data_IF_605409463674
#
_entry.id   IF_605409463674
#
_cell.length_a   1.000
_cell.length_b   1.000
_cell.length_c   1.000
_cell.angle_alpha   90.00
_cell.angle_beta   90.00
_cell.angle_gamma   90.00
#
_symmetry.space_group_name_H-M   'P 1'
#
loop_
_entity.id
_entity.type
_entity.pdbx_description
1 polymer ?
#
# COMPACT_ATOMS: atom_id res chain seq x y z
N UNK A 1 18.21 -25.64 -14.42
CA UNK A 1 19.21 -25.55 -13.02
C UNK A 1 17.71 -24.95 -12.35
N UNK A 2 17.56 -25.38 -11.20
CA UNK A 2 16.85 -24.94 -10.01
C UNK A 2 17.62 -23.98 -9.54
N UNK A 3 16.93 -22.89 -8.86
CA UNK A 3 17.70 -21.84 -8.35
C UNK A 3 16.70 -20.80 -7.29
N UNK A 4 16.84 -20.17 -7.48
CA UNK A 4 15.84 -19.18 -5.96
C UNK A 4 15.03 -18.89 -7.21
N UNK A 5 13.72 -18.60 -7.22
CA UNK A 5 12.27 -17.89 -7.97
C UNK A 5 11.69 -16.97 -7.09
N UNK A 6 11.43 -15.37 -7.03
CA UNK A 6 10.35 -15.06 -7.02
C UNK A 6 9.36 -14.67 -7.78
N UNK A 7 7.90 -14.90 -7.28
CA UNK A 7 6.37 -14.69 -7.41
C UNK A 7 6.24 -13.60 -7.42
N UNK A 8 6.54 -12.57 -8.31
CA UNK A 8 5.52 -10.87 -8.05
C UNK A 8 6.77 -10.41 -8.37
N UNK A 9 6.80 -9.07 -9.09
CA UNK A 9 7.52 -8.27 -9.87
C UNK A 9 7.44 -6.80 -9.59
N UNK A 10 6.78 -6.83 -8.11
CA UNK A 10 6.38 -5.49 -7.44
C UNK A 10 8.22 -5.02 -6.32
N UNK A 11 7.57 -3.93 -5.71
CA UNK A 11 8.63 -3.47 -4.81
C UNK A 11 9.38 -4.94 -3.71
N UNK A 12 8.43 -5.94 -3.23
CA UNK A 12 8.54 -6.56 -2.72
C UNK A 12 9.37 -7.69 -3.45
N UNK A 13 9.35 -8.00 -4.28
CA UNK A 13 10.03 -9.60 -5.19
C UNK A 13 11.00 -8.95 -5.51
N UNK A 14 11.32 -7.80 -6.25
CA UNK A 14 12.77 -7.22 -6.28
C UNK A 14 13.37 -6.77 -5.15
N UNK A 15 13.50 -6.14 -4.14
CA UNK A 15 14.24 -6.34 -3.08
C UNK A 15 14.90 -7.66 -2.61
N UNK A 16 13.69 -8.61 -2.54
CA UNK A 16 14.01 -9.96 -2.38
C UNK A 16 15.37 -10.14 -3.23
N UNK A 17 15.08 -10.07 -4.37
CA UNK A 17 16.42 -10.86 -5.64
C UNK A 17 17.42 -9.93 -5.59
N UNK A 18 17.65 -8.27 -5.46
CA UNK A 18 18.32 -7.48 -4.92
C UNK A 18 19.45 -7.88 -3.23
N UNK A 19 18.54 -8.82 -2.49
CA UNK A 19 18.91 -8.56 -1.26
C UNK A 19 19.76 -10.24 -1.36
N UNK A 20 19.44 -11.19 -2.19
CA UNK A 20 19.77 -12.50 -2.46
C UNK A 20 21.07 -12.21 -2.83
N UNK A 21 21.13 -11.04 -4.17
CA UNK A 21 22.48 -11.14 -4.97
C UNK A 21 23.32 -10.06 -3.62
N UNK A 22 23.07 -9.49 -2.77
CA UNK A 22 24.04 -8.80 -1.91
C UNK A 22 24.37 -9.16 -0.59
N UNK A 23 23.71 -10.59 -0.51
CA UNK A 23 23.89 -11.78 0.27
C UNK A 23 24.87 -13.17 0.01
N UNK A 24 25.74 -12.38 -1.36
CA UNK A 24 26.82 -13.58 -1.84
C UNK A 24 26.03 -14.98 -2.70
N UNK A 25 24.23 -14.37 -2.81
CA UNK A 25 23.77 -15.76 -3.84
C UNK A 25 24.17 -15.63 -5.47
N UNK A 26 24.95 -16.91 -5.48
CA UNK A 26 25.66 -17.21 -7.13
C UNK A 26 25.07 -17.56 -8.03
N UNK A 27 23.78 -18.90 -7.50
CA UNK A 27 23.15 -19.48 -8.36
C UNK A 27 22.27 -18.92 -9.32
N UNK A 28 21.36 -18.92 -10.11
CA UNK A 28 20.30 -18.21 -10.74
C UNK A 28 19.46 -17.80 -9.64
N UNK A 29 18.85 -16.88 -10.03
CA UNK A 29 17.62 -15.63 -9.70
C UNK A 29 17.23 -15.17 -10.25
N UNK A 30 15.63 -15.82 -10.96
CA UNK A 30 14.19 -15.81 -11.60
C UNK A 30 13.57 -14.58 -11.05
N UNK A 31 12.90 -13.94 -11.59
CA UNK A 31 11.75 -12.85 -10.90
C UNK A 31 10.65 -12.59 -12.21
N UNK A 32 10.01 -13.08 -11.84
CA UNK A 32 8.49 -13.84 -12.36
C UNK A 32 7.49 -12.55 -12.20
N UNK A 33 7.36 -11.45 -13.13
CA UNK A 33 6.15 -10.05 -13.19
C UNK A 33 4.98 -11.05 -14.26
N UNK A 34 3.64 -11.12 -13.86
CA UNK A 34 2.53 -10.88 -14.55
C UNK A 34 2.15 -9.60 -15.41
N UNK A 35 3.12 -8.05 -15.21
CA UNK A 35 2.77 -7.24 -15.77
C UNK A 35 3.79 -7.33 -16.84
N UNK A 36 3.74 -6.70 -18.07
CA UNK A 36 4.38 -6.86 -18.62
C UNK A 36 5.61 -5.47 -18.77
N UNK A 37 5.67 -4.66 -17.87
CA UNK A 37 6.63 -3.73 -17.67
C UNK A 37 7.91 -4.05 -16.41
N UNK A 38 8.81 -3.53 -16.43
CA UNK A 38 9.80 -3.59 -15.12
C UNK A 38 9.36 -3.33 -13.79
N UNK A 39 9.81 -3.66 -12.60
CA UNK A 39 9.58 -3.43 -11.40
C UNK A 39 9.40 -1.90 -11.46
N UNK A 40 8.21 -1.25 -10.76
CA UNK A 40 7.97 0.30 -10.74
C UNK A 40 7.59 0.42 -9.86
N UNK A 41 7.73 1.65 -9.13
CA UNK A 41 6.71 2.60 -7.85
C UNK A 41 5.67 2.79 -8.03
N UNK A 42 4.53 2.10 -6.87
CA UNK A 42 3.15 2.16 -7.33
C UNK A 42 3.21 3.60 -6.83
N UNK A 43 3.53 4.41 -5.72
CA UNK A 43 2.67 6.01 -4.93
C UNK A 43 2.61 6.68 -5.78
N UNK A 44 3.43 6.62 -7.09
CA UNK A 44 3.27 7.90 -8.36
C UNK A 44 1.93 7.83 -9.06
N UNK A 45 1.71 6.59 -9.11
CA UNK A 45 0.51 6.10 -9.92
C UNK A 45 -1.26 7.24 -9.58
N UNK A 46 -1.18 7.67 -8.43
CA UNK A 46 -2.15 8.21 -8.19
C UNK A 46 -1.89 9.76 -7.74
N UNK A 47 -0.58 9.95 -8.53
CA UNK A 47 -0.20 11.24 -8.42
C UNK A 47 0.77 11.86 -10.02
N UNK A 48 2.06 11.96 -10.02
CA UNK A 48 2.69 12.38 -10.82
C UNK A 48 2.63 12.00 -11.96
N UNK A 49 2.62 10.13 -11.82
CA UNK A 49 2.52 9.57 -13.26
C UNK A 49 0.91 9.81 -14.15
N UNK A 50 0.38 10.17 -13.30
CA UNK A 50 -1.54 10.29 -13.51
C UNK A 50 -1.31 11.67 -14.29
N UNK A 51 -1.14 12.78 -13.36
CA UNK A 51 -0.65 14.17 -14.48
C UNK A 51 -0.05 13.92 -15.66
N UNK A 52 1.06 12.54 -16.12
CA UNK A 52 1.77 12.91 -16.81
C UNK A 52 3.36 13.62 -16.53
N UNK A 53 3.38 14.14 -15.45
CA UNK A 53 4.45 14.96 -14.63
C UNK A 53 5.79 13.78 -14.58
N UNK A 54 5.83 12.24 -14.45
CA UNK A 54 6.67 11.16 -14.20
C UNK A 54 6.77 10.01 -15.60
N UNK A 55 7.28 10.14 -16.54
CA UNK A 55 7.43 9.03 -17.64
C UNK A 55 7.79 7.40 -16.79
N UNK A 56 6.88 6.58 -17.54
CA UNK A 56 7.43 5.21 -17.66
C UNK A 56 8.84 4.82 -16.75
N UNK A 57 9.82 5.47 -17.83
CA UNK A 57 11.23 5.11 -17.31
C UNK A 57 11.72 6.07 -15.79
N UNK A 58 11.49 7.26 -15.75
CA UNK A 58 11.44 7.43 -14.52
C UNK A 58 10.63 6.59 -13.58
N UNK A 59 9.49 5.73 -13.67
CA UNK A 59 8.76 5.00 -12.77
C UNK A 59 8.93 4.20 -12.14
N UNK A 60 9.86 3.15 -12.91
CA UNK A 60 11.07 2.18 -12.80
C UNK A 60 11.91 2.28 -11.65
N UNK A 61 11.54 1.23 -10.37
CA UNK A 61 12.76 1.17 -9.74
C UNK A 61 14.06 0.81 -9.74
N UNK A 62 14.21 0.26 -10.93
CA UNK A 62 15.16 -0.68 -11.85
C UNK A 62 14.62 -0.81 -13.05
N UNK A 63 15.93 -0.47 -14.23
CA UNK A 63 15.88 -0.59 -15.29
C UNK A 63 16.35 -2.11 -15.73
N UNK A 64 15.40 -2.73 -16.92
CA UNK A 64 15.76 -4.02 -17.44
C UNK A 64 17.36 -4.39 -16.82
N UNK A 65 18.72 -3.35 -18.19
CA UNK A 65 19.69 -3.63 -18.07
C UNK A 65 20.24 -3.64 -16.81
N UNK A 66 19.60 -2.91 -15.62
CA UNK A 66 20.43 -3.04 -14.13
C UNK A 66 20.18 -4.18 -13.55
N UNK A 67 18.90 -5.17 -13.73
CA UNK A 67 18.57 -6.26 -13.64
C UNK A 67 19.93 -7.85 -14.54
N UNK A 68 19.86 -7.43 -15.45
CA UNK A 68 20.74 -7.98 -16.61
C UNK A 68 22.21 -8.06 -15.65
N UNK A 69 22.49 -6.85 -15.28
CA UNK A 69 24.05 -6.80 -15.04
C UNK A 69 24.09 -7.10 -13.07
N UNK A 70 23.49 -7.36 -12.57
CA UNK A 70 23.09 -8.03 -11.48
C UNK A 70 22.83 -9.69 -11.38
N UNK A 71 22.24 -10.34 -12.16
CA UNK A 71 22.59 -11.36 -13.01
C UNK A 71 21.15 -12.13 -12.75
N UNK A 72 19.61 -10.98 -12.30
CA UNK A 72 19.26 -11.21 -11.88
C UNK A 72 17.67 -11.44 -13.20
N UNK A 73 17.99 -12.80 -13.47
CA UNK A 73 16.76 -13.16 -14.83
C UNK A 73 14.95 -12.16 -14.49
N UNK A 74 15.13 -11.51 -14.87
CA UNK A 74 13.37 -11.34 -14.85
C UNK A 74 12.46 -11.24 -16.31
N UNK A 75 11.83 -11.89 -16.07
CA UNK A 75 10.46 -12.20 -17.52
C UNK A 75 9.32 -11.47 -16.75
N UNK A 76 8.93 -10.60 -17.72
CA UNK A 76 7.68 -9.85 -18.10
C UNK A 76 6.41 -10.58 -18.21
N UNK A 77 5.10 -10.39 -18.59
CA UNK A 77 4.14 -11.50 -18.78
C UNK A 77 4.14 -12.76 -18.34
N UNK A 78 4.68 -12.94 -17.33
CA UNK A 78 5.36 -14.55 -16.76
C UNK A 78 4.23 -14.99 -15.49
N UNK A 79 3.32 -15.14 -16.13
CA UNK A 79 1.77 -15.52 -14.74
C UNK A 79 2.34 -16.96 -14.04
N UNK A 80 2.65 -16.91 -13.03
CA UNK A 80 2.24 -18.38 -12.19
C UNK A 80 0.73 -18.79 -11.72
N UNK A 81 0.19 -19.74 -12.35
CA UNK A 81 -1.05 -20.28 -12.47
C UNK A 81 -0.99 -21.40 -11.23
N UNK A 82 0.11 -21.76 -10.69
CA UNK A 82 0.13 -23.03 -9.93
C UNK A 82 1.58 -23.55 -9.46
N UNK A 83 1.27 -23.79 -8.25
CA UNK A 83 2.64 -24.43 -7.23
C UNK A 83 2.51 -25.92 -6.86
N UNK A 84 3.21 -26.44 -7.54
CA UNK A 84 3.45 -28.43 -7.24
C UNK A 84 4.58 -28.57 -6.11
N UNK A 85 4.51 -28.00 -4.62
CA UNK A 85 5.31 -28.11 -4.23
C UNK A 85 5.71 -29.80 -3.35
N UNK A 86 5.34 -30.87 -3.54
CA UNK A 86 6.06 -31.80 -3.75
C UNK A 86 7.58 -32.02 -4.90
N UNK A 87 7.04 -31.44 -6.40
CA UNK A 87 8.54 -31.31 -7.05
C UNK A 87 9.21 -30.33 -7.13
N UNK A 88 8.80 -29.23 -6.08
CA UNK A 88 9.13 -28.25 -6.13
C UNK A 88 9.10 -27.00 -7.51
N UNK A 89 8.35 -27.01 -8.49
CA UNK A 89 7.54 -27.09 -9.42
C UNK A 89 6.98 -25.99 -9.55
N UNK A 90 7.19 -24.62 -10.92
CA UNK A 90 6.06 -23.66 -10.63
C UNK A 90 5.71 -23.86 -12.23
N UNK A 91 4.24 -24.13 -12.31
CA UNK A 91 3.56 -23.26 -13.94
C UNK A 91 3.33 -23.10 -14.29
N UNK A 92 3.56 -21.86 -15.13
CA UNK A 92 3.03 -20.77 -16.00
C UNK A 92 1.80 -20.93 -17.13
N UNK A 93 1.48 -19.88 -17.36
CA UNK A 93 0.34 -19.51 -18.16
C UNK A 93 0.71 -19.83 -19.78
N UNK A 94 1.63 -19.39 -20.06
CA UNK A 94 2.15 -20.19 -21.18
C UNK A 94 2.18 -22.00 -21.38
N UNK A 95 2.19 -22.19 -20.42
CA UNK A 95 2.19 -24.19 -20.15
C UNK A 95 3.55 -24.58 -19.48
N UNK A 96 4.50 -23.61 -19.81
CA UNK A 96 5.94 -23.41 -19.39
C UNK A 96 5.75 -24.39 -17.80
N UNK A 97 6.80 -24.65 -17.30
CA UNK A 97 7.38 -25.10 -16.18
C UNK A 97 9.06 -24.71 -15.86
N UNK A 98 8.98 -24.26 -14.18
CA UNK A 98 10.27 -23.82 -13.61
C UNK A 98 10.56 -24.21 -12.10
N UNK A 99 11.68 -25.36 -11.94
CA UNK A 99 11.81 -25.50 -10.84
C UNK A 99 12.60 -24.99 -9.68
N UNK A 100 12.29 -24.78 -8.69
CA UNK A 100 13.27 -23.98 -7.88
C UNK A 100 13.81 -24.78 -6.29
N UNK A 101 14.24 -24.31 -5.76
CA UNK A 101 15.48 -24.76 -4.86
C UNK A 101 14.66 -23.53 -3.69
N UNK A 102 14.55 -22.24 -3.54
CA UNK A 102 13.95 -21.49 -2.76
C UNK A 102 12.91 -21.07 -3.34
N UNK A 103 12.06 -20.53 -2.73
CA UNK A 103 10.39 -19.76 -3.15
C UNK A 103 10.20 -18.30 -2.43
N UNK A 104 10.27 -17.43 -3.41
CA UNK A 104 9.56 -16.15 -2.48
C UNK A 104 7.64 -15.95 -3.36
N UNK A 105 7.23 -15.42 -2.72
CA UNK A 105 5.87 -15.52 -2.98
C UNK A 105 5.58 -13.53 -2.45
N UNK A 106 5.77 -12.65 -3.75
CA UNK A 106 5.82 -11.50 -3.45
C UNK A 106 4.76 -11.29 -3.97
N UNK A 107 3.12 -11.60 -4.52
CA UNK A 107 2.04 -11.36 -4.86
C UNK A 107 1.71 -10.17 -5.24
N UNK A 108 2.20 -9.66 -4.03
CA UNK A 108 0.76 -8.30 -3.40
C UNK A 108 -0.12 -8.09 -3.52
N UNK A 109 -1.20 -7.26 -3.75
CA UNK A 109 -2.51 -7.31 -3.65
C UNK A 109 -2.98 -6.70 -4.70
N UNK A 110 -4.40 -6.73 -4.94
CA UNK A 110 -4.93 -6.40 -5.94
C UNK A 110 -6.14 -5.27 -5.38
N UNK A 111 -6.87 -4.59 -6.15
CA UNK A 111 -8.11 -3.85 -5.77
C UNK A 111 -9.18 -4.23 -5.43
N UNK A 112 -9.67 -4.15 -4.82
CA UNK A 112 -11.23 -4.81 -4.52
C UNK A 112 -11.97 -3.94 -5.57
N UNK A 113 -12.66 -5.35 -5.36
CA UNK A 113 -13.78 -4.26 -7.05
C UNK A 113 -15.10 -4.24 -6.39
N UNK A 114 -16.07 -3.43 -7.01
CA UNK A 114 -16.95 -2.76 -6.28
C UNK A 114 -18.39 -3.77 -6.77
N UNK A 115 -19.27 -4.58 -5.93
CA UNK A 115 -19.58 -5.60 -5.80
C UNK A 115 -21.52 -5.29 -6.40
N UNK A 116 -21.70 -4.50 -7.21
CA UNK A 116 -22.79 -3.64 -7.39
C UNK A 116 -23.38 -3.57 -8.76
N UNK A 117 -25.07 -3.90 -9.36
CA UNK A 117 -25.24 -3.47 -10.32
C UNK A 117 -24.81 -1.88 -11.31
N UNK A 118 -24.37 -2.43 -12.39
CA UNK A 118 -23.45 -1.36 -12.80
C UNK A 118 -22.21 -1.06 -13.09
N UNK A 119 -21.27 -2.29 -12.06
CA UNK A 119 -19.96 -1.96 -11.68
C UNK A 119 -19.14 -2.14 -12.86
N UNK A 120 -19.75 -2.94 -13.86
CA UNK A 120 -18.29 -3.22 -15.15
C UNK A 120 -19.05 -2.17 -16.42
N UNK A 121 -19.63 -1.12 -16.44
CA UNK A 121 -19.85 0.40 -16.62
C UNK A 121 -18.52 0.84 -17.43
N UNK A 122 -18.46 0.93 -18.30
CA UNK A 122 -17.47 2.00 -18.84
C UNK A 122 -17.12 3.21 -18.27
N UNK A 123 -16.05 3.87 -18.13
CA UNK A 123 -15.54 4.72 -16.95
C UNK A 123 -15.82 4.30 -15.46
N UNK A 124 -15.88 3.24 -15.20
CA UNK A 124 -15.93 2.78 -13.61
C UNK A 124 -14.44 2.17 -13.87
N UNK A 125 -13.41 2.97 -12.98
CA UNK A 125 -11.87 2.05 -12.74
C UNK A 125 -11.37 2.47 -11.39
N UNK A 126 -10.71 1.41 -11.30
CA UNK A 126 -9.67 1.39 -10.07
C UNK A 126 -8.16 2.15 -10.28
N UNK A 127 -7.51 2.21 -9.05
CA UNK A 127 -6.32 2.52 -9.28
C UNK A 127 -5.54 1.58 -8.90
N UNK A 128 -4.65 0.61 -9.30
CA UNK A 128 -3.84 -0.10 -8.72
C UNK A 128 -2.16 -0.40 -9.49
N UNK A 129 -2.68 -0.53 -10.37
CA UNK A 129 -1.73 -0.52 -11.55
C UNK A 129 -0.72 0.26 -12.52
N UNK A 130 -0.16 0.29 -13.66
CA UNK A 130 0.15 1.50 -14.52
C UNK A 130 -0.87 1.14 -15.83
N UNK A 131 -1.24 -0.25 -16.00
CA UNK A 131 -2.41 -0.25 -17.00
C UNK A 131 -3.80 0.32 -16.75
N UNK A 132 -4.00 0.57 -15.32
CA UNK A 132 -5.11 1.63 -14.85
C UNK A 132 -5.12 2.93 -14.68
N UNK A 133 -4.05 2.94 -14.13
CA UNK A 133 -3.60 4.81 -14.42
C UNK A 133 -3.84 5.19 -15.62
N UNK A 134 -3.08 4.27 -16.56
CA UNK A 134 -3.27 5.25 -18.24
C UNK A 134 -4.51 4.80 -18.83
N UNK A 135 -5.59 3.86 -18.48
CA UNK A 135 -6.65 4.17 -19.06
C UNK A 135 -7.23 5.24 -18.11
N UNK A 136 -7.53 5.42 -16.99
CA UNK A 136 -8.01 6.78 -16.11
C UNK A 136 -7.20 8.12 -16.54
N UNK A 137 -5.77 8.25 -17.22
CA UNK A 137 -5.81 9.20 -17.51
C UNK A 137 -6.26 9.54 -18.95
N UNK A 138 -6.49 8.53 -19.96
CA UNK A 138 -7.19 9.03 -21.00
C UNK A 138 -8.43 9.49 -21.02
N UNK A 139 -9.19 8.62 -19.52
CA UNK A 139 -10.45 9.55 -19.59
C UNK A 139 -10.66 10.81 -19.16
N UNK A 140 -10.01 11.67 -17.68
CA UNK A 140 -10.20 12.29 -16.95
C UNK A 140 -9.77 13.43 -17.46
N UNK A 141 -9.45 13.89 -18.75
CA UNK A 141 -9.44 15.31 -19.28
C UNK A 141 -10.99 15.84 -19.91
N UNK A 142 -12.09 14.29 -20.43
CA UNK A 142 -12.78 14.31 -21.16
C UNK A 142 -14.26 14.23 -19.91
N UNK A 143 -13.73 14.40 -18.87
CA UNK A 143 -15.03 14.30 -17.70
C UNK A 143 -14.91 15.68 -17.17
N UNK A 144 -16.11 15.60 -16.13
CA UNK A 144 -16.71 16.74 -15.35
C UNK A 144 -16.85 16.58 -13.96
N UNK A 145 -17.68 15.31 -14.00
CA UNK A 145 -18.21 14.93 -12.74
C UNK A 145 -17.99 13.97 -12.50
N UNK A 146 -16.82 13.88 -11.52
CA UNK A 146 -15.87 12.68 -10.87
C UNK A 146 -16.39 11.90 -9.42
N UNK A 147 -16.95 10.87 -9.42
CA UNK A 147 -17.47 10.22 -8.03
C UNK A 147 -16.28 9.01 -7.82
N UNK A 148 -16.00 9.19 -6.44
CA UNK A 148 -14.91 8.31 -5.71
C UNK A 148 -15.59 7.77 -4.83
N UNK A 149 -15.68 6.18 -4.86
CA UNK A 149 -16.56 4.98 -3.81
C UNK A 149 -15.18 5.35 -3.08
N UNK A 150 -15.30 5.50 -1.79
CA UNK A 150 -14.27 5.16 -0.66
C UNK A 150 -13.12 6.67 -0.46
N UNK A 151 -13.41 6.60 0.50
CA UNK A 151 -12.90 7.57 1.41
C UNK A 151 -11.36 7.59 1.98
N UNK A 152 -10.45 6.28 1.83
CA UNK A 152 -8.67 5.63 2.20
C UNK A 152 -7.51 6.32 1.03
N UNK A 153 -6.83 6.94 1.43
CA UNK A 153 -5.52 7.14 1.11
C UNK A 153 -5.92 7.10 -0.28
N UNK A 154 -5.82 6.32 -1.60
CA UNK A 154 -5.94 6.24 -2.72
C UNK A 154 -7.06 7.00 -3.05
N UNK A 155 -8.49 6.77 -2.73
CA UNK A 155 -9.36 7.60 -3.13
C UNK A 155 -9.32 9.25 -3.03
N UNK A 156 -8.56 9.40 -1.78
CA UNK A 156 -8.46 11.14 -1.29
C UNK A 156 -7.20 11.73 -2.34
N UNK A 157 -6.33 10.71 -2.43
CA UNK A 157 -4.90 11.17 -3.04
C UNK A 157 -5.83 11.55 -4.44
N UNK A 158 -6.28 10.49 -5.34
CA UNK A 158 -6.94 10.76 -6.59
C UNK A 158 -8.14 11.76 -6.57
N UNK A 159 -8.90 12.29 -5.19
CA UNK A 159 -9.89 13.27 -5.65
C UNK A 159 -9.40 14.77 -5.35
N UNK A 160 -7.97 14.75 -4.54
CA UNK A 160 -7.15 15.66 -4.77
C UNK A 160 -6.47 16.25 -5.79
N UNK A 161 -6.03 15.42 -7.02
CA UNK A 161 -5.94 15.68 -8.32
C UNK A 161 -6.98 15.78 -9.03
N UNK A 162 -7.63 15.28 -9.27
CA UNK A 162 -9.27 15.51 -9.89
C UNK A 162 -9.84 17.12 -9.47
N UNK A 163 -9.55 17.26 -7.95
CA UNK A 163 -10.11 19.03 -7.56
C UNK A 163 -8.98 19.94 -8.19
N UNK A 164 -7.53 19.67 -8.71
CA UNK A 164 -6.89 20.25 -8.90
C UNK A 164 -6.74 20.82 -10.29
N UNK A 165 -7.63 19.82 -10.74
CA UNK A 165 -7.72 19.72 -12.46
C UNK A 165 -9.01 20.05 -12.68
N UNK A 166 -9.97 20.95 -11.94
CA UNK A 166 -11.22 21.76 -11.92
C UNK A 166 -12.20 20.83 -12.07
N UNK A 167 -11.72 19.33 -11.24
CA UNK A 167 -13.47 18.40 -12.26
C UNK A 167 -14.37 18.80 -10.54
N UNK A 168 -15.78 18.55 -10.49
CA UNK A 168 -15.83 18.45 -9.77
C UNK A 168 -16.29 17.05 -8.72
N UNK A 169 -15.80 17.00 -7.84
CA UNK A 169 -15.51 15.65 -7.01
C UNK A 169 -16.63 15.59 -5.83
N UNK A 170 -17.26 14.33 -5.93
CA UNK A 170 -17.77 13.96 -4.83
C UNK A 170 -17.25 11.76 -4.44
N UNK A 171 -16.74 12.40 -3.05
CA UNK A 171 -16.14 11.40 -1.93
C UNK A 171 -17.49 10.52 -1.39
N UNK A 172 -17.87 9.08 -1.82
CA UNK A 172 -18.41 8.33 -1.27
C UNK A 172 -17.89 7.57 -0.59
N UNK A 173 -17.81 8.08 1.18
CA UNK A 173 -17.48 6.84 2.28
C UNK A 173 -18.28 6.00 3.07
N UNK A 174 -18.71 4.68 3.11
CA UNK A 174 -19.30 3.78 4.10
C UNK A 174 -20.09 4.01 4.95
N UNK A 175 -18.20 4.59 5.69
CA UNK A 175 -17.87 4.74 7.19
C UNK A 175 -18.54 5.76 8.23
N UNK A 176 -18.78 6.66 8.50
CA UNK A 176 -18.77 7.91 9.27
C UNK A 176 -17.55 8.54 9.32
N UNK A 177 -16.65 8.33 9.25
CA UNK A 177 -15.05 9.17 8.96
C UNK A 177 -14.49 8.66 8.22
N UNK A 178 -13.75 9.51 7.11
CA UNK A 178 -12.43 9.44 6.38
C UNK A 178 -11.52 8.58 6.83
N UNK A 179 -10.90 7.57 6.29
CA UNK A 179 -9.65 6.65 6.51
C UNK A 179 -9.85 6.29 8.00
N UNK A 180 -10.92 5.69 7.99
CA UNK A 180 -11.26 4.96 9.75
C UNK A 180 -10.68 4.00 10.39
N UNK A 181 -10.01 2.90 9.56
CA UNK A 181 -9.53 1.57 10.02
C UNK A 181 -8.11 2.23 10.23
N UNK A 182 -7.10 3.34 10.10
CA UNK A 182 -5.83 3.45 9.94
C UNK A 182 -5.46 5.02 10.77
N UNK A 183 -6.06 5.93 10.87
CA UNK A 183 -6.20 7.74 11.15
C UNK A 183 -6.91 7.49 12.68
N UNK A 184 -6.71 8.14 13.18
CA UNK A 184 -7.10 9.02 14.73
C UNK A 184 -8.73 9.74 14.03
N UNK A 185 -9.88 10.01 15.28
CA UNK A 185 -10.77 10.87 14.49
C UNK A 185 -10.46 12.37 14.60
N UNK A 186 -9.19 12.86 15.28
CA UNK A 186 -8.88 14.35 14.87
C UNK A 186 -8.19 14.37 13.69
N UNK A 187 -7.01 13.52 13.55
CA UNK A 187 -6.67 13.66 12.13
C UNK A 187 -7.51 13.32 11.04
N UNK A 188 -8.87 12.04 11.10
CA UNK A 188 -9.72 12.05 10.27
C UNK A 188 -10.32 13.44 9.88
N UNK A 189 -11.07 14.07 10.75
CA UNK A 189 -11.67 15.68 10.91
C UNK A 189 -10.76 16.48 10.36
N UNK A 190 -9.30 16.95 10.26
CA UNK A 190 -8.43 17.52 9.82
C UNK A 190 -8.26 17.42 8.05
N UNK A 191 -8.56 16.02 7.45
CA UNK A 191 -8.84 15.93 5.97
C UNK A 191 -9.91 15.74 5.45
N UNK A 192 -11.37 15.98 6.31
CA UNK A 192 -12.34 16.44 6.01
C UNK A 192 -12.84 17.32 5.41
N UNK A 193 -11.80 18.78 6.37
CA UNK A 193 -12.13 19.64 6.41
C UNK A 193 -11.29 19.90 5.32
N UNK A 194 -9.93 19.80 4.71
CA UNK A 194 -8.57 19.55 3.97
C UNK A 194 -9.76 19.82 2.58
N UNK A 195 -10.59 18.37 2.53
CA UNK A 195 -10.74 18.27 0.86
C UNK A 195 -12.29 19.30 0.85
N UNK A 196 -12.92 19.69 1.78
CA UNK A 196 -14.52 20.38 1.65
C UNK A 196 -13.87 21.89 1.42
N UNK A 197 -12.63 22.11 2.19
CA UNK A 197 -12.14 23.88 2.13
C UNK A 197 -11.18 23.80 0.06
N UNK A 198 -10.99 22.66 -0.36
CA UNK A 198 -10.72 22.26 -1.36
C UNK A 198 -12.15 22.43 -2.67
N UNK A 199 -13.10 22.43 -2.39
CA UNK A 199 -14.08 22.21 -3.25
C UNK A 199 -14.90 20.71 -3.33
N UNK A 200 -13.95 19.89 -2.75
CA UNK A 200 -14.94 17.96 -3.03
C UNK A 200 -16.12 18.34 -2.00
N UNK A 201 -16.81 17.64 -2.30
CA UNK A 201 -18.30 16.89 -1.64
C UNK A 201 -18.04 15.64 -1.13
N UNK A 202 -17.70 15.66 0.66
CA UNK A 202 -17.69 14.23 1.42
C UNK A 202 -18.83 13.78 1.78
N UNK A 203 -19.23 12.89 1.38
CA UNK A 203 -20.79 11.92 1.73
C UNK A 203 -19.98 10.83 2.69
N UNK A 204 -20.37 11.45 4.02
CA UNK A 204 -19.77 9.81 5.10
C UNK A 204 -21.47 9.07 5.25
N UNK A 205 -21.28 8.11 5.78
CA UNK A 205 -22.41 6.96 5.99
C UNK A 205 -22.96 6.49 5.00
N UNK A 206 -22.23 6.81 3.89
CA UNK A 206 -22.62 6.68 2.06
C UNK A 206 -22.43 5.16 1.77
N UNK A 207 -23.64 4.35 1.69
CA UNK A 207 -23.29 3.20 1.03
C UNK A 207 -23.97 3.10 -0.68
N UNK A 208 -22.80 2.93 -1.46
CA UNK A 208 -23.26 2.61 -2.80
C UNK A 208 -24.27 1.38 -3.23
N UNK A 209 -25.25 0.93 -3.76
CA UNK A 209 -26.11 -0.01 -3.72
C UNK A 209 -26.18 -0.03 -5.42
N UNK A 210 -26.06 0.84 -6.93
CA UNK A 210 -26.18 0.36 -8.21
C UNK A 210 -25.60 1.99 -8.48
N UNK A 211 -24.73 1.51 -10.35
CA UNK A 211 -24.44 2.43 -10.50
C UNK A 211 -25.26 2.55 -12.19
N UNK A 212 -25.91 3.34 -12.31
CA UNK A 212 -27.09 3.55 -13.61
C UNK A 212 -25.77 4.17 -14.80
N UNK A 213 -26.38 3.81 -16.20
CA UNK A 213 -25.11 4.19 -17.35
C UNK A 213 -26.09 4.34 -18.66
N UNK A 214 -26.00 5.29 -19.50
CA UNK A 214 -25.97 5.43 -21.00
C UNK A 214 -25.02 4.88 -22.07
N UNK A 215 -25.91 4.14 -22.87
CA UNK A 215 -24.89 3.60 -24.07
C UNK A 215 -23.46 2.77 -23.51
N UNK A 216 -23.78 2.17 -22.59
CA UNK A 216 -22.74 1.80 -21.96
C UNK A 216 -21.70 1.87 -20.70
N UNK A 217 -21.60 3.29 -20.50
CA UNK A 217 -20.70 4.18 -19.70
C UNK A 217 -21.86 5.04 -18.72
N UNK A 218 -21.11 4.92 -17.67
CA UNK A 218 -21.47 5.43 -16.32
C UNK A 218 -22.16 7.02 -16.38
N UNK A 219 -23.21 6.92 -16.07
CA UNK A 219 -24.13 8.51 -15.85
C UNK A 219 -24.74 8.74 -14.37
N UNK A 220 -24.50 7.85 -13.09
CA UNK A 220 -24.95 8.05 -12.21
C UNK A 220 -24.55 6.97 -11.28
N UNK A 221 -24.32 7.34 -9.64
CA UNK A 221 -23.94 6.43 -8.35
C UNK A 221 -25.20 7.03 -7.66
N UNK A 222 -25.88 5.44 -7.54
CA UNK A 222 -26.90 5.62 -6.15
C UNK A 222 -26.87 4.99 -5.05
N UNK A 223 -27.17 5.44 -4.28
CA UNK A 223 -26.54 4.97 -2.40
C UNK A 223 -28.04 4.26 -2.33
N UNK A 224 -27.47 3.55 -0.97
CA UNK A 224 -29.00 2.88 -0.42
C UNK A 224 -29.83 3.82 0.30
N UNK A 225 -29.84 4.85 0.81
CA UNK A 225 -30.84 5.62 1.36
C UNK A 225 -31.31 6.83 0.18
N UNK A 226 -31.77 6.40 -1.50
CA UNK A 226 -32.19 6.89 -2.16
C UNK A 226 -31.32 8.20 -2.93
N UNK A 227 -30.24 8.48 -2.72
CA UNK A 227 -29.08 9.39 -3.43
C UNK A 227 -28.95 9.47 -4.61
N UNK A 228 -28.67 10.19 -5.51
CA UNK A 228 -28.34 10.06 -6.59
C UNK A 228 -26.97 11.14 -7.15
N UNK A 229 -26.00 10.89 -7.77
CA UNK A 229 -25.17 11.77 -7.73
C UNK A 229 -24.34 11.25 -9.45
N UNK A 230 -24.48 12.10 -10.12
CA UNK A 230 -24.30 12.36 -11.73
C UNK A 230 -22.44 12.12 -11.66
N UNK A 231 -22.28 11.54 -12.64
CA UNK A 231 -20.70 10.98 -12.65
C UNK A 231 -20.74 10.56 -14.29
N UNK A 232 -19.60 11.32 -14.75
CA UNK A 232 -18.91 11.24 -16.01
C UNK A 232 -17.99 9.66 -15.75
N UNK A 233 -17.16 9.91 -14.70
CA UNK A 233 -16.11 9.18 -14.23
C UNK A 233 -16.51 8.71 -12.65
N UNK A 234 -15.81 7.70 -12.40
CA UNK A 234 -16.27 6.79 -11.13
C UNK A 234 -15.07 6.02 -10.67
N UNK A 235 -14.52 6.55 -9.99
CA UNK A 235 -13.56 5.57 -9.10
C UNK A 235 -13.44 5.00 -8.03
N UNK A 236 -13.28 3.80 -7.91
CA UNK A 236 -13.02 2.72 -7.12
C UNK A 236 -12.25 2.72 -6.11
N UNK A 237 -12.35 3.09 -4.56
CA UNK A 237 -11.34 2.81 -3.82
C UNK A 237 -11.58 2.43 -2.41
N UNK A 238 -12.02 0.93 -2.25
CA UNK A 238 -12.47 0.38 -1.25
C UNK A 238 -11.39 -0.66 -0.94
N UNK A 239 -10.22 -0.54 -1.20
CA UNK A 239 -9.31 -1.12 -0.46
C UNK A 239 -8.72 -2.38 -1.28
N UNK A 240 -8.07 -3.66 -0.63
CA UNK A 240 -7.12 -4.56 -1.94
C UNK A 240 -7.39 -5.50 -0.88
N UNK A 241 -6.73 -6.49 -1.73
CA UNK A 241 -7.44 -7.70 -1.21
C UNK A 241 -6.13 -8.73 -1.79
N UNK A 242 -5.69 -9.56 -0.67
CA UNK A 242 -3.94 -10.07 -1.42
C UNK A 242 -4.11 -11.05 -2.39
N UNK A 243 -3.02 -11.03 -2.21
CA UNK A 243 -3.20 -12.20 -3.86
C UNK A 243 -2.33 -13.30 -3.54
N UNK A 244 -2.88 -14.05 -2.42
CA UNK A 244 -3.00 -15.47 -1.52
C UNK A 244 -2.94 -16.77 -2.54
N UNK A 245 -3.72 -16.69 -3.86
CA UNK A 245 -4.11 -18.07 -4.20
C UNK A 245 -3.55 -19.07 -4.42
N UNK A 246 -2.02 -18.60 -5.08
CA UNK A 246 -1.05 -19.27 -5.09
C UNK A 246 -0.72 -20.03 -3.53
N UNK A 247 -0.64 -19.71 -2.61
CA UNK A 247 -0.07 -19.87 -1.57
C UNK A 247 -1.30 -21.06 -0.69
N UNK A 248 -2.56 -20.40 -1.04
CA UNK A 248 -3.82 -21.53 -0.57
C UNK A 248 -3.98 -22.75 -1.44
N UNK A 249 -3.30 -23.02 -2.25
CA UNK A 249 -3.18 -24.08 -3.48
C UNK A 249 -1.97 -25.12 -3.54
N UNK A 250 -1.27 -24.02 -3.30
CA UNK A 250 0.03 -25.20 -2.64
C UNK A 250 -0.37 -25.25 -1.13
N UNK A 251 -1.25 -24.98 -0.01
CA UNK A 251 -1.52 -25.93 1.04
C UNK A 251 -0.96 -25.02 2.00
N UNK A 252 -0.59 -24.10 1.48
CA UNK A 252 0.25 -23.01 2.69
C UNK A 252 -0.27 -22.27 3.47
N UNK A 253 -0.20 -22.07 4.97
CA UNK A 253 -1.16 -21.50 5.61
C UNK A 253 -0.91 -20.57 5.29
N UNK A 254 -2.55 -19.74 5.43
CA UNK A 254 -2.86 -18.38 5.13
C UNK A 254 -3.90 -18.14 6.08
N UNK A 255 -4.53 -16.56 6.26
CA UNK A 255 -5.41 -16.12 6.92
C UNK A 255 -6.15 -14.77 5.90
N UNK A 256 -7.30 -15.33 5.20
CA UNK A 256 -8.10 -14.22 4.74
C UNK A 256 -7.83 -13.91 3.77
N UNK A 257 -6.98 -14.99 3.24
CA UNK A 257 -6.52 -14.62 1.52
C UNK A 257 -4.77 -14.40 1.91
N UNK A 258 -4.07 -14.28 2.86
CA UNK A 258 -2.50 -13.78 3.02
C UNK A 258 -1.86 -14.73 3.21
N UNK A 259 -1.03 -15.41 2.79
CA UNK A 259 0.28 -15.86 3.26
C UNK A 259 0.82 -15.61 4.64
N UNK A 260 0.45 -16.66 5.85
CA UNK A 260 1.14 -16.72 7.05
C UNK A 260 2.84 -16.40 7.03
N UNK A 261 3.34 -15.85 7.40
CA UNK A 261 4.90 -15.73 7.62
C UNK A 261 4.93 -15.80 9.39
N UNK A 262 6.07 -15.95 9.68
CA UNK A 262 7.07 -15.92 10.75
C UNK A 262 8.15 -14.70 10.57
N UNK A 263 8.39 -14.06 11.79
CA UNK A 263 9.15 -13.27 11.63
C UNK A 263 10.23 -12.96 11.07
N UNK A 264 10.80 -14.07 10.07
CA UNK A 264 11.70 -14.09 9.41
C UNK A 264 11.18 -14.63 8.08
N UNK A 265 10.16 -13.95 7.66
CA UNK A 265 9.05 -14.23 6.54
C UNK A 265 9.39 -15.36 5.67
N UNK A 266 9.00 -16.39 6.78
CA UNK A 266 9.21 -18.09 6.55
C UNK A 266 7.81 -18.38 6.65
N UNK A 267 7.31 -19.30 5.48
CA UNK A 267 5.79 -19.56 5.53
C UNK A 267 5.96 -21.08 6.20
N UNK A 268 4.66 -22.07 6.17
CA UNK A 268 4.97 -23.05 7.29
C UNK A 268 5.62 -24.35 6.34
N UNK A 269 5.92 -23.62 5.33
CA UNK A 269 6.95 -24.52 4.29
C UNK A 269 7.75 -24.62 4.16
N UNK A 270 9.45 -24.79 4.98
CA UNK A 270 10.83 -24.73 4.38
C UNK A 270 10.97 -24.75 3.03
N UNK A 271 11.77 -23.49 3.00
CA UNK A 271 12.47 -22.97 1.73
C UNK A 271 11.14 -22.14 0.74
N UNK A 272 9.69 -21.80 1.31
CA UNK A 272 8.56 -20.92 0.95
C UNK A 272 9.02 -19.98 2.02
N UNK A 273 9.18 -18.57 1.35
CA UNK A 273 9.01 -17.48 1.97
C UNK A 273 8.45 -16.55 1.22
N UNK A 274 7.58 -15.33 2.41
CA UNK A 274 6.85 -14.37 1.49
C UNK A 274 6.97 -13.27 1.85
N UNK A 275 6.64 -12.22 1.06
CA UNK A 275 7.22 -10.92 1.53
C UNK A 275 6.30 -9.40 0.81
N UNK A 276 5.78 -8.14 1.69
CA UNK A 276 4.90 -7.67 1.20
C UNK A 276 3.20 -7.61 0.90
N UNK A 277 2.49 -7.12 0.32
CA UNK A 277 1.34 -6.94 0.81
C UNK A 277 0.35 -8.49 0.95
N UNK A 278 0.70 -9.67 0.57
CA UNK A 278 0.24 -10.47 0.43
C UNK A 278 0.54 -11.43 1.57
N UNK A 279 1.04 -11.08 2.43
CA UNK A 279 1.55 -11.81 3.25
C UNK A 279 0.58 -10.94 4.86
N UNK A 280 0.23 -12.17 5.81
CA UNK A 280 0.03 -11.54 7.33
C UNK A 280 1.09 -12.23 8.35
N UNK A 281 1.29 -11.39 9.49
CA UNK A 281 2.22 -12.43 10.52
C UNK A 281 2.00 -11.68 11.85
N UNK A 282 2.24 -12.88 12.74
CA UNK A 282 2.31 -12.71 13.92
C UNK A 282 2.68 -11.32 14.77
N UNK A 283 1.58 -10.76 15.34
CA UNK A 283 2.09 -9.67 16.32
C UNK A 283 2.24 -9.52 17.99
N UNK A 284 3.37 -10.01 18.68
CA UNK A 284 3.10 -10.05 19.61
C UNK A 284 2.05 -9.55 20.43
N UNK A 285 0.60 -9.99 21.54
CA UNK A 285 0.10 -9.50 21.96
C UNK A 285 -0.96 -8.95 21.16
N UNK A 286 -1.40 -8.70 19.68
CA UNK A 286 -2.32 -8.45 18.91
C UNK A 286 -2.66 -9.43 17.74
N UNK A 287 -2.33 -10.16 17.49
CA UNK A 287 -2.95 -11.21 16.33
C UNK A 287 -2.30 -11.20 15.55
N UNK A 288 -3.10 -11.33 14.04
CA UNK A 288 -2.68 -11.45 12.90
C UNK A 288 -1.86 -9.85 12.41
N UNK A 289 -1.31 -9.17 11.73
CA UNK A 289 -1.12 -8.35 11.58
C UNK A 289 -0.84 -7.68 9.52
N UNK A 290 -1.09 -7.44 8.87
CA UNK A 290 -0.53 -6.70 7.68
C UNK A 290 -0.38 -5.97 7.01
N UNK A 291 0.66 -5.28 6.95
CA UNK A 291 1.39 -4.01 6.44
C UNK A 291 1.09 -3.91 4.88
N UNK A 292 0.49 -3.04 4.46
CA UNK A 292 0.61 -2.40 3.33
C UNK A 292 1.57 -1.22 3.07
N UNK A 293 2.70 -1.55 3.13
CA UNK A 293 3.61 -0.51 2.60
C UNK A 293 4.63 -0.47 1.89
N UNK A 294 5.35 0.45 1.60
CA UNK A 294 6.63 0.43 0.86
C UNK A 294 7.70 -0.32 1.52
N UNK A 295 7.90 0.21 2.83
CA UNK A 295 8.68 0.22 3.88
C UNK A 295 8.56 -1.21 3.91
N UNK A 296 7.32 -2.19 4.78
CA UNK A 296 6.95 -3.15 5.26
C UNK A 296 7.21 -4.18 3.58
N UNK A 297 7.10 -3.92 2.46
CA UNK A 297 7.90 -4.70 1.11
C UNK A 297 9.55 -4.62 1.06
N UNK A 298 9.92 -3.62 1.53
CA UNK A 298 11.80 -3.56 1.30
C UNK A 298 12.09 -4.73 2.50
N UNK A 299 11.50 -4.04 3.72
CA UNK A 299 12.17 -5.06 4.79
C UNK A 299 11.67 -6.13 5.27
N UNK A 300 10.80 -6.80 4.98
CA UNK A 300 10.04 -7.93 4.74
C UNK A 300 10.56 -8.82 3.57
N UNK A 301 11.16 -8.47 2.40
CA UNK A 301 12.07 -9.08 1.34
C UNK A 301 13.26 -9.23 2.08
N UNK A 302 13.82 -7.91 2.49
CA UNK A 302 15.31 -8.47 3.18
C UNK A 302 15.51 -9.38 4.07
N UNK A 303 14.58 -9.55 5.18
CA UNK A 303 13.72 -10.85 6.19
C UNK A 303 13.66 -12.24 5.04
N UNK A 304 13.34 -12.02 3.97
CA UNK A 304 13.01 -13.62 2.88
C UNK A 304 13.98 -13.92 2.30
N UNK A 305 14.73 -13.02 1.76
CA UNK A 305 16.02 -13.10 1.50
C UNK A 305 17.08 -13.57 2.01
N UNK A 306 17.13 -13.23 3.54
CA UNK A 306 18.11 -14.16 4.54
C UNK A 306 17.65 -15.36 4.75
N UNK A 307 16.12 -15.47 5.36
CA UNK A 307 15.57 -16.80 5.47
C UNK A 307 16.43 -17.77 4.30
N UNK A 308 15.96 -17.42 2.75
CA UNK A 308 16.45 -18.31 2.03
C UNK A 308 18.00 -18.58 1.76
N UNK A 309 19.03 -17.43 2.46
CA UNK A 309 20.12 -17.93 2.22
C UNK A 309 20.68 -18.78 3.51
N UNK A 310 19.47 -19.33 4.46
CA UNK A 310 20.10 -20.02 5.76
C UNK A 310 19.90 -19.10 6.85
N UNK A 311 19.79 -17.64 6.92
CA UNK A 311 20.68 -17.00 7.99
C UNK A 311 19.15 -16.81 8.73
N UNK A 312 19.22 -16.28 9.80
CA UNK A 312 18.52 -15.60 10.70
C UNK A 312 18.46 -14.31 10.77
N UNK A 313 17.63 -13.49 10.38
CA UNK A 313 17.13 -11.96 10.06
C UNK A 313 15.84 -11.90 10.09
N UNK A 314 15.42 -11.47 12.28
CA UNK A 314 14.03 -11.21 11.76
C UNK A 314 13.68 -10.00 11.49
N UNK A 315 12.58 -9.94 11.22
CA UNK A 315 11.69 -8.30 10.67
C UNK A 315 11.11 -7.47 12.08
N UNK A 316 11.62 -6.84 12.90
CA UNK A 316 11.09 -6.01 14.09
C UNK A 316 9.96 -5.04 13.69
N UNK A 317 9.23 -4.99 12.94
CA UNK A 317 8.81 -3.98 11.71
C UNK A 317 8.65 -2.40 13.15
N UNK A 318 8.95 -1.59 12.72
CA UNK A 318 8.53 -0.32 13.04
C UNK A 318 7.62 -0.03 11.88
N UNK A 319 6.38 0.14 11.66
CA UNK A 319 5.84 0.91 10.52
C UNK A 319 5.65 2.14 10.21
N UNK A 320 5.93 2.54 8.96
CA UNK A 320 6.02 3.79 8.87
C UNK A 320 5.22 3.71 7.12
N UNK A 321 4.32 4.92 6.82
CA UNK A 321 3.67 5.12 5.93
C UNK A 321 3.65 6.71 5.61
N UNK A 322 3.16 7.41 4.57
CA UNK A 322 2.84 8.26 4.21
C UNK A 322 2.11 8.84 3.14
N UNK A 323 1.06 9.60 2.94
CA UNK A 323 0.40 10.10 1.80
C UNK A 323 0.28 12.10 1.67
N UNK A 324 -0.20 11.66 0.33
CA UNK A 324 0.23 13.20 -0.05
C UNK A 324 -1.07 13.84 -0.94
N UNK A 325 -1.64 14.61 0.04
CA UNK A 325 -3.34 15.01 -0.72
C UNK A 325 -3.31 16.86 -1.05
N UNK A 326 -3.28 16.99 -1.93
CA UNK A 326 -3.52 18.49 -1.78
C UNK A 326 -2.10 19.20 -1.62
N UNK A 327 -1.78 20.12 -0.75
CA UNK A 327 0.07 20.48 -0.44
C UNK A 327 0.02 19.83 0.98
N UNK A 328 -0.57 18.73 1.45
CA UNK A 328 -0.70 17.89 2.65
C UNK A 328 0.58 16.95 2.37
N UNK A 329 1.34 16.81 3.34
CA UNK A 329 2.27 15.42 3.53
C UNK A 329 1.69 14.87 4.76
N UNK A 330 1.12 13.69 5.05
CA UNK A 330 0.96 12.93 6.24
C UNK A 330 2.26 12.39 6.25
N UNK A 331 2.67 11.71 7.51
CA UNK A 331 3.82 10.87 7.33
C UNK A 331 3.44 10.28 8.82
N UNK A 332 3.21 9.06 8.27
CA UNK A 332 2.62 8.26 10.49
C UNK A 332 4.11 7.17 10.39
N UNK A 333 4.52 7.13 12.06
CA UNK A 333 4.69 5.96 12.26
C UNK A 333 4.64 5.31 13.70
N UNK A 334 4.79 3.71 14.00
CA UNK A 334 3.82 3.46 14.64
C UNK A 334 2.61 2.98 14.63
N UNK A 335 2.54 2.54 15.73
CA UNK A 335 0.75 1.84 15.88
C UNK A 335 -0.34 2.58 16.76
N UNK A 336 -1.18 3.51 15.77
CA UNK A 336 -1.97 4.23 16.95
C UNK A 336 -3.35 3.63 17.21
N UNK A 337 -3.74 2.72 17.08
CA UNK A 337 -4.47 1.52 17.22
C UNK A 337 -4.29 0.94 18.88
N UNK A 338 -5.03 1.19 19.78
CA UNK A 338 -5.52 1.19 20.80
C UNK A 338 -4.90 2.13 21.76
N UNK A 339 -4.35 3.46 21.34
CA UNK A 339 -3.85 4.45 21.89
C UNK A 339 -4.89 5.14 23.19
N UNK A 340 -4.28 5.19 24.04
CA UNK A 340 -5.21 5.84 25.35
C UNK A 340 -5.58 7.36 25.39
N UNK A 341 -4.62 8.10 24.70
CA UNK A 341 -4.74 9.45 24.79
C UNK A 341 -3.49 10.18 23.32
N UNK A 342 -3.91 11.06 22.47
CA UNK A 342 -3.24 11.43 21.62
C UNK A 342 -3.16 12.97 22.25
N UNK A 343 -1.81 13.57 21.92
CA UNK A 343 -1.18 14.67 22.06
C UNK A 343 -0.76 15.70 21.01
N UNK A 344 -1.72 16.86 20.61
CA UNK A 344 -1.26 17.55 19.80
C UNK A 344 0.01 18.49 19.60
N UNK A 345 1.02 18.39 19.16
CA UNK A 345 2.06 18.90 18.53
C UNK A 345 1.92 20.25 17.38
N UNK A 346 1.79 21.64 17.84
CA UNK A 346 1.84 22.42 16.56
C UNK A 346 0.06 22.90 16.61
N UNK A 347 -0.72 23.42 15.75
CA UNK A 347 -1.88 23.53 15.66
C UNK A 347 -2.68 23.03 14.84
N UNK A 348 -3.80 22.14 15.11
CA UNK A 348 -4.99 21.40 14.23
C UNK A 348 -5.28 22.78 13.22
N UNK A 349 -5.51 23.61 13.37
CA UNK A 349 -6.53 24.80 12.25
C UNK A 349 -5.40 25.10 11.67
N UNK A 350 -3.97 24.96 11.52
CA UNK A 350 -2.93 25.33 10.16
C UNK A 350 -2.68 23.45 9.86
N UNK A 351 -1.89 23.59 8.46
CA UNK A 351 -1.43 22.47 7.98
C UNK A 351 0.01 22.19 8.19
N UNK A 352 0.30 21.93 9.81
CA UNK A 352 1.71 21.72 9.84
C UNK A 352 1.55 21.85 11.64
N UNK A 353 1.10 20.25 12.05
CA UNK A 353 0.99 19.98 13.54
C UNK A 353 1.46 18.22 13.44
N UNK A 354 1.85 17.83 14.60
CA UNK A 354 2.08 16.43 14.86
C UNK A 354 0.84 16.05 15.80
N UNK A 355 0.53 14.69 16.27
CA UNK A 355 -0.38 14.06 16.73
C UNK A 355 0.11 12.68 17.14
N UNK A 356 0.84 13.48 18.56
CA UNK A 356 1.97 12.02 19.10
C UNK A 356 0.81 11.07 19.92
N UNK A 357 0.69 9.83 19.98
CA UNK A 357 -0.40 8.43 20.14
C UNK A 357 0.62 8.07 21.23
N UNK A 358 -0.24 7.47 22.55
CA UNK A 358 0.22 7.20 23.97
C UNK A 358 -0.73 6.01 24.16
N UNK A 359 -0.20 4.42 24.79
CA UNK A 359 -0.75 3.70 24.98
C UNK A 359 -0.24 3.71 26.73
N UNK A 360 -0.82 3.09 27.80
CA UNK A 360 -0.37 2.78 28.88
C UNK A 360 1.07 3.97 28.87
N UNK A 361 0.94 5.69 29.31
CA UNK A 361 2.12 6.12 29.16
C UNK A 361 3.48 6.17 28.27
N UNK A 362 3.14 5.16 27.42
CA UNK A 362 4.26 4.84 26.61
C UNK A 362 3.98 5.29 25.20
N UNK A 363 4.86 5.99 24.31
CA UNK A 363 4.58 6.09 23.34
C UNK A 363 4.47 5.26 21.84
N UNK A 364 3.27 4.96 21.51
CA UNK A 364 3.07 4.23 20.42
C UNK A 364 2.95 4.37 18.94
N UNK A 365 2.67 5.59 19.07
CA UNK A 365 2.56 6.53 17.63
C UNK A 365 3.03 7.80 17.43
N UNK A 366 2.96 8.27 16.12
CA UNK A 366 3.11 9.50 15.58
C UNK A 366 2.81 9.88 13.89
N UNK A 367 1.45 10.83 13.88
CA UNK A 367 1.30 10.90 12.40
C UNK A 367 1.43 12.65 12.30
N UNK A 368 2.42 12.96 11.61
CA UNK A 368 2.85 14.32 11.62
C UNK A 368 2.39 15.07 9.70
N UNK A 369 1.78 15.88 10.04
CA UNK A 369 0.98 16.87 8.57
C UNK A 369 2.19 17.95 8.22
N UNK A 370 3.11 18.17 7.82
CA UNK A 370 4.12 18.69 6.83
C UNK A 370 5.24 19.18 7.79
N UNK A 371 5.38 18.21 8.51
CA UNK A 371 6.49 18.18 10.04
C UNK A 371 7.39 17.29 9.86
N UNK A 372 8.21 16.84 8.98
CA UNK A 372 9.29 15.81 9.07
C UNK A 372 10.40 15.96 9.75
N UNK A 373 10.59 16.47 10.44
CA UNK A 373 11.30 16.69 11.65
C UNK A 373 11.29 15.86 12.68
N UNK A 374 9.94 16.31 13.06
CA UNK A 374 8.77 15.19 14.28
C UNK A 374 8.95 14.21 14.04
N UNK A 375 8.22 13.32 12.74
CA UNK A 375 8.46 12.57 12.12
C UNK A 375 9.80 11.71 12.04
N UNK A 376 11.05 11.83 11.85
CA UNK A 376 11.96 11.60 11.55
C UNK A 376 12.16 11.32 12.97
N UNK A 377 12.37 12.66 14.04
CA UNK A 377 12.69 11.92 15.18
C UNK A 377 11.93 11.16 16.34
N UNK A 378 10.40 10.94 15.88
CA UNK A 378 9.71 9.81 16.55
C UNK A 378 10.24 9.07 15.75
N UNK A 379 9.96 8.45 14.88
CA UNK A 379 10.60 7.53 14.54
C UNK A 379 11.43 6.50 15.06
N UNK A 380 12.66 7.59 15.37
CA UNK A 380 14.32 7.10 15.88
C UNK A 380 13.97 7.04 17.79
N UNK A 381 12.97 7.60 18.14
CA UNK A 381 12.06 7.52 19.56
C UNK A 381 11.55 6.13 19.61
N UNK A 382 10.91 5.66 18.67
CA UNK A 382 10.18 4.43 18.72
C UNK A 382 10.63 3.22 18.57
N UNK A 383 11.91 3.24 17.76
CA UNK A 383 13.07 2.40 17.50
C UNK A 383 13.69 2.05 18.61
N UNK A 384 14.15 3.08 19.37
CA UNK A 384 14.89 3.00 20.83
C UNK A 384 14.33 2.83 21.93
N UNK A 385 12.72 2.76 21.86
CA UNK A 385 11.68 2.68 22.88
C UNK A 385 11.89 3.68 24.06
N UNK A 386 12.22 5.05 23.24
CA UNK A 386 12.11 6.01 23.97
C UNK A 386 10.58 6.51 23.67
N UNK A 387 10.06 7.38 25.15
CA UNK A 387 9.06 8.16 25.17
C UNK A 387 9.31 9.28 25.57
N UNK A 388 8.75 10.79 25.21
CA UNK A 388 8.75 11.89 25.50
C UNK A 388 7.17 11.58 26.23
N UNK A 389 7.43 12.80 27.34
CA UNK A 389 6.00 12.91 28.45
C UNK A 389 5.08 13.68 27.01
N UNK A 390 3.71 13.22 27.78
CA UNK A 390 2.91 14.21 27.40
C UNK A 390 3.06 15.91 26.95
N UNK A 391 3.51 16.24 28.19
CA UNK A 391 3.90 17.67 28.07
C UNK A 391 4.71 17.80 27.11
N UNK A 392 6.37 17.39 26.95
CA UNK A 392 7.02 17.46 26.12
C UNK A 392 6.63 17.12 24.52
N UNK A 393 5.95 16.43 23.99
CA UNK A 393 5.53 16.29 23.26
C UNK A 393 4.72 17.67 22.80
N UNK A 394 3.74 18.32 23.46
CA UNK A 394 2.97 19.10 23.50
C UNK A 394 3.47 20.15 23.23
N UNK A 395 4.65 20.47 23.26
CA UNK A 395 5.75 21.97 23.74
C UNK A 395 6.87 21.69 22.57
N UNK A 396 6.35 22.61 21.82
CA UNK A 396 6.93 22.89 20.17
C UNK A 396 8.18 23.39 20.25
N UNK A 397 8.33 23.54 21.75
CA UNK A 397 9.72 24.69 21.58
C UNK A 397 10.98 23.09 22.19
N UNK A 398 10.35 22.62 23.14
CA UNK A 398 10.83 20.92 23.57
C UNK A 398 11.80 20.20 22.22
N UNK A 399 12.63 20.14 22.33
CA UNK A 399 14.24 20.03 21.88
C UNK A 399 13.17 17.98 21.52
N UNK A 400 12.79 17.42 20.90
CA UNK A 400 12.45 15.48 21.38
C UNK A 400 14.08 15.04 20.70
N UNK A 401 14.54 15.09 20.15
CA UNK A 401 16.30 15.12 19.91
C UNK A 401 17.17 15.26 20.83
N UNK A 402 16.56 15.54 21.90
CA UNK A 402 17.24 15.25 23.34
C UNK A 402 17.28 14.09 24.44
N UNK A 403 16.20 13.38 23.15
CA UNK A 403 15.89 11.82 24.31
C UNK A 403 16.62 10.87 23.42
N UNK A 404 17.09 10.89 22.54
CA UNK A 404 18.13 9.91 21.79
C UNK A 404 19.27 10.06 22.17
N UNK A 405 19.62 8.94 22.92
CA UNK A 405 21.68 8.82 22.95
C UNK A 405 22.47 9.76 21.84
N UNK A 406 23.34 10.19 22.29
CA UNK A 406 24.52 10.49 21.30
C UNK A 406 25.43 8.96 20.57
#
# INVERSE_FOLDING_TARGET
MSGMVIVGAGQAGLQTAESLRSGGYTGSVVLLGDEPCAPYHRPPLSKGFLLGEVSDTQLYIRAPEALNRKAIQWRASARVMRIEHATRTLHLDDGSTLGYTGLCLATGARARRLEVPGAGLGHVCMLRDMADTRALAAILPHTSQVVVIGGGFIGLEFASIARRLGKQVVVLEAADRLMARVVSPQLADFFLRLHRDNGATIELGSNVSALSGSRGVVTAVHTADGRVFPADLVVVGIGVIPNGELAQQAGLACDRGALIVDACARSSSPGIVGAGDCTVRQRAGSGLLRLESVQNAIEQAKSAAASLLGEHRPYPALPWFWSEQYEVRLQMAGFAAGHTQAVVRGDLATSTFSLFYYAHGELCAVDSINRPQDHLTARKLLELGRSPTPQQAADPNFALTSLIPA
#
